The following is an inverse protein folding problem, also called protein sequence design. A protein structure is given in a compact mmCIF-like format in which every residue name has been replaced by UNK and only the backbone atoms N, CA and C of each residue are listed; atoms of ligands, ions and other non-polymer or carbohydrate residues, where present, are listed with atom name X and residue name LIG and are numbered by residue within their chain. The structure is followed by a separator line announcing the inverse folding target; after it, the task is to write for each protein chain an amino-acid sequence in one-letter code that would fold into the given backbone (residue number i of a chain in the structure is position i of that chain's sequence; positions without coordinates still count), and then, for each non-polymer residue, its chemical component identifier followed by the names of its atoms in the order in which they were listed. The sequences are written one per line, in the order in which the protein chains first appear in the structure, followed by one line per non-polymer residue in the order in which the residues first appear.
data_IF_245773786215
#
_entry.id   IF_245773786215
#
_cell.length_a   1.000
_cell.length_b   1.000
_cell.length_c   1.000
_cell.angle_alpha   90.00
_cell.angle_beta   90.00
_cell.angle_gamma   90.00
#
_symmetry.space_group_name_H-M   'P 1'
#
loop_
_entity.id
_entity.type
_entity.pdbx_description
1 polymer ?
#
# COMPACT_ATOMS: atom_id res chain seq x y z
N UNK A 1 8.51 -1.20 16.95
CA UNK A 1 7.94 -2.09 15.98
C UNK A 1 7.87 -1.04 15.29
N UNK A 2 8.75 -1.25 14.08
CA UNK A 2 8.38 -0.13 12.31
C UNK A 2 8.56 -1.50 11.52
N UNK A 3 7.77 -0.73 10.38
CA UNK A 3 7.84 -1.66 9.18
C UNK A 3 8.61 -0.71 8.05
N UNK A 4 9.44 -1.49 7.27
CA UNK A 4 9.60 -0.77 6.06
C UNK A 4 8.77 -0.98 5.04
N UNK A 5 8.27 0.12 4.54
CA UNK A 5 7.87 0.05 3.14
C UNK A 5 9.02 -0.47 1.71
N UNK A 6 9.05 -1.57 1.31
CA UNK A 6 10.18 -1.54 0.08
C UNK A 6 9.51 -0.39 -1.16
N UNK A 7 10.39 0.11 -2.05
CA UNK A 7 9.97 0.95 -3.31
C UNK A 7 9.09 0.33 -4.36
N UNK A 8 8.14 0.83 -4.63
CA UNK A 8 7.67 0.81 -5.82
C UNK A 8 7.04 1.23 -6.88
N UNK A 9 6.56 1.00 -8.02
CA UNK A 9 5.86 1.88 -9.23
C UNK A 9 4.56 1.68 -8.96
N UNK A 10 4.14 3.52 -9.15
CA UNK A 10 2.62 3.58 -8.86
C UNK A 10 1.92 3.46 -10.63
N UNK A 11 0.60 3.66 -10.74
CA UNK A 11 -0.22 3.31 -11.66
C UNK A 11 0.62 4.17 -13.47
N UNK A 12 1.01 5.50 -12.91
CA UNK A 12 1.61 6.34 -13.49
C UNK A 12 3.05 6.01 -13.77
N UNK A 13 3.88 5.00 -13.67
CA UNK A 13 4.96 4.15 -13.66
C UNK A 13 6.27 5.16 -12.84
N UNK A 14 5.70 6.12 -12.10
CA UNK A 14 6.70 6.99 -11.30
C UNK A 14 6.82 5.70 -9.54
N UNK A 15 8.20 5.87 -9.72
CA UNK A 15 9.46 5.15 -8.94
C UNK A 15 8.95 6.04 -7.87
N UNK A 16 8.37 5.41 -6.46
CA UNK A 16 8.35 6.03 -5.31
C UNK A 16 9.57 5.20 -4.16
N UNK A 17 10.42 5.77 -3.68
CA UNK A 17 11.55 5.08 -2.63
C UNK A 17 11.10 4.52 -1.75
N UNK A 18 11.56 3.03 -0.88
CA UNK A 18 11.26 3.21 0.09
C UNK A 18 11.90 3.83 1.45
N UNK A 19 10.28 3.27 2.10
CA UNK A 19 10.19 4.42 3.24
C UNK A 19 9.86 3.84 4.96
N UNK A 20 9.66 4.32 5.90
CA UNK A 20 9.87 3.23 7.22
C UNK A 20 8.94 4.12 8.30
N UNK A 21 7.72 3.16 8.47
CA UNK A 21 6.43 3.73 8.88
C UNK A 21 6.97 3.70 10.61
N UNK A 22 6.67 4.83 11.35
CA UNK A 22 5.33 5.81 10.79
C UNK A 22 6.18 6.64 10.20
N UNK A 23 5.09 7.69 9.20
CA UNK A 23 5.89 8.76 8.89
C UNK A 23 6.54 9.91 9.80
N UNK A 24 7.37 10.94 10.08
CA UNK A 24 7.62 11.98 10.74
C UNK A 24 6.57 12.87 11.36
N UNK A 25 5.53 12.86 10.25
CA UNK A 25 4.51 14.10 10.10
C UNK A 25 3.15 13.44 10.23
N UNK A 26 3.17 11.84 10.28
CA UNK A 26 1.78 10.96 10.41
C UNK A 26 1.36 10.22 11.77
N UNK A 27 0.37 9.78 11.19
CA UNK A 27 0.22 8.73 12.38
C UNK A 27 1.02 8.08 12.98
N UNK A 28 1.33 8.14 14.54
CA UNK A 28 1.97 7.38 15.34
C UNK A 28 1.81 6.30 15.67
N UNK A 29 0.61 5.72 15.56
CA UNK A 29 0.23 4.45 15.31
C UNK A 29 0.49 3.83 13.89
N UNK A 30 0.36 4.49 13.08
CA UNK A 30 0.75 3.84 11.79
C UNK A 30 2.42 3.38 11.57
N UNK A 31 2.13 2.10 12.41
CA UNK A 31 3.80 1.28 12.62
C UNK A 31 3.82 0.04 10.61
N UNK A 32 2.48 0.08 10.06
CA UNK A 32 2.28 -0.95 9.30
C UNK A 32 3.14 -0.86 7.95
N UNK A 33 2.96 -1.40 7.04
CA UNK A 33 3.38 -0.65 5.45
C UNK A 33 1.77 -1.59 4.65
N UNK A 34 0.93 -0.81 4.57
CA UNK A 34 -0.44 -1.09 3.97
C UNK A 34 -0.68 -0.90 2.28
N UNK A 35 -1.52 -1.39 1.77
CA UNK A 35 -2.00 -0.91 0.69
C UNK A 35 -1.99 -1.84 -0.25
N UNK A 36 -1.66 -1.20 -1.69
CA UNK A 36 -0.97 -2.29 -3.09
C UNK A 36 0.18 -2.35 -3.38
N UNK A 37 0.28 -3.10 -4.20
CA UNK A 37 1.67 -3.42 -5.01
C UNK A 37 2.00 -2.20 -5.59
N UNK A 38 1.21 -0.91 -5.98
CA UNK A 38 1.69 0.07 -6.47
C UNK A 38 0.94 1.15 -5.60
N UNK A 39 0.44 0.73 -4.38
CA UNK A 39 -0.02 2.35 -3.54
C UNK A 39 0.35 1.80 -2.16
N UNK A 40 1.53 1.83 -1.59
CA UNK A 40 2.07 1.42 -0.61
C UNK A 40 1.70 2.51 0.45
N UNK A 41 1.07 2.44 1.50
CA UNK A 41 1.00 3.75 2.61
C UNK A 41 1.18 2.78 4.09
N UNK A 42 1.15 4.11 5.00
CA UNK A 42 1.55 3.65 6.97
C UNK A 42 0.25 3.33 6.91
N UNK A 43 0.00 2.22 7.48
CA UNK A 43 -1.68 2.52 8.86
C UNK A 43 -1.04 1.69 10.04
N UNK A 44 -2.20 1.57 10.51
CA UNK A 44 -1.89 0.82 12.28
C UNK A 44 -2.48 -0.82 12.08
N UNK A 45 -3.08 -0.82 10.74
CA UNK A 45 -3.82 -2.71 10.57
C UNK A 45 -2.70 -3.68 9.75
N UNK A 46 -2.32 -4.51 10.36
CA UNK A 46 -1.06 -5.13 9.93
C UNK A 46 -1.59 -6.46 8.75
N UNK A 47 -2.87 -6.37 8.68
CA UNK A 47 -3.84 -7.32 7.40
C UNK A 47 -3.78 -6.38 6.35
N UNK A 48 -3.51 -4.97 6.18
CA UNK A 48 -4.28 -4.08 4.81
C UNK A 48 -3.42 -4.28 3.99
N UNK A 49 -2.72 -5.06 3.98
CA UNK A 49 -1.42 -4.95 2.62
C UNK A 49 -1.85 -6.12 1.78
N UNK A 50 -1.97 -5.53 0.28
CA UNK A 50 -2.71 -6.87 -0.62
C UNK A 50 -1.18 -6.77 -1.74
N UNK A 51 -1.35 -7.55 -2.27
CA UNK A 51 -0.23 -7.92 -3.00
C UNK A 51 -0.53 -7.56 -4.62
N UNK A 52 -1.49 -7.20 -4.78
CA UNK A 52 -2.03 -7.06 -6.47
C UNK A 52 -2.22 -5.37 -6.76
N UNK A 53 -2.22 -5.04 -7.69
CA UNK A 53 -2.58 -3.81 -8.25
C UNK A 53 -4.01 -3.27 -7.90
N UNK A 54 -4.11 -1.83 -7.65
CA UNK A 54 -4.88 -1.07 -6.69
C UNK A 54 -6.60 -1.13 -8.00
N UNK A 55 -6.06 -0.75 -9.05
CA UNK A 55 -6.57 -1.15 -10.63
C UNK A 55 -7.27 -2.28 -11.05
N UNK A 56 -6.63 -3.65 -10.64
CA UNK A 56 -6.58 -5.17 -10.58
C UNK A 56 -8.30 -4.82 -9.77
N UNK A 57 -8.16 -4.59 -8.51
CA UNK A 57 -9.39 -4.87 -7.35
C UNK A 57 -10.73 -4.48 -7.81
N UNK A 58 -10.42 -3.18 -8.45
CA UNK A 58 -11.69 -2.35 -9.17
C UNK A 58 -12.64 -3.56 -10.26
N UNK A 59 -11.29 -4.73 -11.37
CA UNK A 59 -11.39 -5.29 -11.85
C UNK A 59 -12.18 -6.52 -11.58
N UNK A 60 -12.04 -7.06 -10.20
CA UNK A 60 -12.63 -7.94 -9.71
C UNK A 60 -14.07 -7.67 -9.23
N UNK A 61 -14.69 -6.50 -9.13
CA UNK A 61 -15.84 -6.26 -8.56
C UNK A 61 -16.93 -5.75 -9.37
N UNK A 62 -16.41 -5.83 -11.30
CA UNK A 62 -17.16 -5.92 -12.27
C UNK A 62 -17.14 -7.04 -12.52
N UNK A 63 -16.44 -8.07 -12.78
CA UNK A 63 -16.66 -9.28 -13.19
C UNK A 63 -17.22 -10.28 -12.32
N UNK A 64 -18.07 -9.83 -11.23
CA UNK A 64 -19.11 -10.79 -10.14
C UNK A 64 -20.31 -10.53 -10.88
N UNK A 65 -20.66 -10.64 -12.15
CA UNK A 65 -22.25 -10.75 -12.25
C UNK A 65 -22.30 -10.83 -13.80
N UNK A 66 -21.38 -12.43 -14.20
CA UNK A 66 -21.84 -12.91 -14.98
C UNK A 66 -22.27 -14.51 -14.92
#
# INVERSE_FOLDING_TARGET
MSSDCESYYTEENVLVENFTCPKADGDTTALYCCGFSDLKYCCADPNSFFPYEYGYMWWLSVNVQI
#
